data_IF_371497419941
#
_entry.id   IF_371497419941
#
_cell.length_a   1.000
_cell.length_b   1.000
_cell.length_c   1.000
_cell.angle_alpha   90.00
_cell.angle_beta   90.00
_cell.angle_gamma   90.00
#
_symmetry.space_group_name_H-M   'P 1'
#
loop_
_entity.id
_entity.type
_entity.pdbx_description
1 polymer ?
#
# COMPACT_ATOMS: atom_id res chain seq x y z
N UNK A 1 -14.48 5.64 11.88
CA UNK A 1 -13.31 5.16 12.16
C UNK A 1 -12.98 3.18 12.22
N UNK A 2 -14.21 2.34 11.58
CA UNK A 2 -14.09 1.56 10.87
C UNK A 2 -15.43 0.88 9.99
N UNK A 3 -15.04 1.07 8.28
CA UNK A 3 -15.76 1.08 7.41
C UNK A 3 -15.84 -0.12 6.96
N UNK A 4 -17.10 -0.46 6.54
CA UNK A 4 -17.42 -1.97 5.50
C UNK A 4 -18.16 -1.04 4.40
N UNK A 5 -17.56 -1.12 3.59
CA UNK A 5 -17.64 -1.28 1.71
C UNK A 5 -18.10 -3.07 1.34
N UNK A 6 -18.21 -3.05 0.03
CA UNK A 6 -17.68 -4.21 -0.71
C UNK A 6 -16.92 -4.55 -1.01
N UNK A 7 -15.98 -3.52 -1.09
CA UNK A 7 -14.41 -3.32 -1.16
C UNK A 7 -13.82 -3.66 -0.54
N UNK A 8 -13.77 -3.48 0.87
CA UNK A 8 -13.37 -3.80 1.81
C UNK A 8 -13.48 -5.20 2.29
N UNK A 9 -14.79 -5.66 2.41
CA UNK A 9 -15.11 -7.19 2.90
C UNK A 9 -14.49 -7.89 1.78
N UNK A 10 -14.14 -8.02 0.41
CA UNK A 10 -13.41 -8.60 -0.40
C UNK A 10 -11.82 -8.47 -0.08
N UNK A 11 -11.67 -7.78 0.56
CA UNK A 11 -9.80 -7.52 1.02
C UNK A 11 -9.79 -8.12 2.44
N UNK A 12 -10.80 -8.10 2.88
CA UNK A 12 -10.89 -8.61 4.66
C UNK A 12 -11.35 -10.14 4.51
N UNK A 13 -11.94 -10.60 3.31
CA UNK A 13 -12.29 -12.01 2.89
C UNK A 13 -10.63 -12.52 2.34
N UNK A 14 -10.27 -11.89 1.25
CA UNK A 14 -8.67 -12.32 1.06
C UNK A 14 -7.95 -12.50 2.34
N UNK A 15 -7.43 -11.59 3.22
CA UNK A 15 -6.95 -11.89 4.17
C UNK A 15 -7.59 -13.37 5.01
N UNK A 16 -8.72 -13.95 4.85
CA UNK A 16 -9.08 -14.66 5.86
C UNK A 16 -8.81 -16.16 4.95
N UNK A 17 -8.90 -16.18 3.58
CA UNK A 17 -7.99 -17.12 2.73
C UNK A 17 -6.82 -17.07 3.08
N UNK A 18 -5.91 -15.92 2.84
CA UNK A 18 -4.20 -16.23 2.56
C UNK A 18 -4.09 -16.65 4.71
N UNK A 19 -5.03 -16.37 5.56
CA UNK A 19 -5.02 -16.99 7.19
C UNK A 19 -5.18 -18.37 6.84
N UNK A 20 -6.09 -19.05 5.86
CA UNK A 20 -6.56 -20.43 6.14
C UNK A 20 -5.59 -21.37 5.37
N UNK A 21 -4.72 -20.77 4.69
CA UNK A 21 -4.07 -21.52 3.66
C UNK A 21 -2.86 -21.52 4.64
N UNK A 22 -2.17 -20.28 4.99
CA UNK A 22 -1.15 -20.41 6.06
C UNK A 22 -1.10 -21.66 7.11
N UNK A 23 -2.37 -21.40 7.42
CA UNK A 23 -2.63 -22.76 8.28
C UNK A 23 -2.45 -24.04 7.72
N UNK A 24 -3.06 -23.96 6.37
CA UNK A 24 -2.65 -25.59 5.89
C UNK A 24 -1.33 -25.68 5.94
N UNK A 25 -0.98 -25.00 4.96
CA UNK A 25 0.46 -24.70 5.26
C UNK A 25 1.61 -25.31 6.34
N UNK A 26 1.44 -24.72 7.39
CA UNK A 26 1.55 -24.85 8.69
C UNK A 26 1.77 -26.24 9.34
N UNK A 27 0.27 -27.24 8.89
CA UNK A 27 0.51 -28.87 8.90
C UNK A 27 1.77 -29.58 8.23
N UNK A 28 2.57 -29.16 7.38
CA UNK A 28 3.53 -29.66 6.78
C UNK A 28 4.42 -28.97 7.44
N UNK A 29 4.64 -28.19 7.56
CA UNK A 29 5.77 -27.81 7.94
C UNK A 29 6.29 -27.85 9.66
N UNK A 30 5.65 -27.66 10.55
CA UNK A 30 5.45 -27.60 12.19
C UNK A 30 5.82 -28.45 12.45
N UNK A 31 6.74 -29.04 13.27
CA UNK A 31 7.49 -30.12 13.78
C UNK A 31 6.98 -29.70 15.36
N UNK A 32 5.46 -30.48 15.60
CA UNK A 32 4.39 -30.46 16.39
C UNK A 32 4.71 -30.06 17.77
N UNK A 33 5.62 -29.17 18.07
CA UNK A 33 5.71 -28.67 19.76
C UNK A 33 5.16 -27.48 20.64
N UNK A 34 4.67 -26.33 19.19
CA UNK A 34 3.67 -25.30 19.53
C UNK A 34 2.80 -24.76 18.71
N UNK A 35 1.99 -25.85 17.91
CA UNK A 35 1.26 -25.21 17.50
C UNK A 35 -0.24 -24.41 17.80
N UNK A 36 -0.55 -24.80 19.29
CA UNK A 36 -1.48 -23.37 19.61
C UNK A 36 -0.92 -22.02 19.49
N UNK A 37 0.43 -21.58 19.78
CA UNK A 37 0.62 -20.56 19.97
C UNK A 37 1.35 -19.96 18.09
N UNK A 38 1.39 -21.12 17.53
CA UNK A 38 1.35 -20.26 16.44
C UNK A 38 0.40 -20.27 15.67
N UNK A 39 -0.68 -20.78 15.85
CA UNK A 39 -2.46 -20.41 15.41
C UNK A 39 -2.56 -19.23 16.14
N UNK A 40 -2.38 -19.07 17.21
CA UNK A 40 -2.63 -17.80 17.55
C UNK A 40 -2.03 -16.51 17.31
N UNK A 41 -1.27 -16.27 16.66
CA UNK A 41 -0.24 -15.54 16.15
C UNK A 41 -0.43 -15.33 14.67
N UNK A 42 -0.55 -16.34 14.16
CA UNK A 42 -2.02 -16.23 13.01
C UNK A 42 -3.02 -15.23 12.35
N UNK A 43 -4.27 -16.09 13.51
CA UNK A 43 -5.43 -15.45 14.41
C UNK A 43 -4.76 -13.70 14.58
N UNK A 44 -4.35 -13.53 15.39
CA UNK A 44 -3.50 -12.00 16.09
C UNK A 44 -3.33 -11.32 14.50
N UNK A 45 -2.11 -11.80 13.43
CA UNK A 45 -1.75 -11.01 12.70
C UNK A 45 -3.45 -10.71 11.81
N UNK A 46 -3.96 -11.33 11.33
CA UNK A 46 -4.79 -11.70 10.47
C UNK A 46 -6.58 -10.38 11.05
N UNK A 47 -6.44 -10.30 12.55
CA UNK A 47 -7.28 -9.85 13.17
C UNK A 47 -6.64 -8.29 12.89
N UNK A 48 -5.36 -8.14 12.85
CA UNK A 48 -3.98 -7.04 12.92
C UNK A 48 -4.64 -6.18 11.09
N UNK A 49 -4.54 -7.74 10.33
CA UNK A 49 -4.82 -7.39 8.87
C UNK A 49 -6.23 -6.61 8.55
N UNK A 50 -7.45 -7.63 9.10
CA UNK A 50 -8.79 -7.12 8.92
C UNK A 50 -9.12 -5.58 9.57
N UNK A 51 -8.47 -5.16 10.70
CA UNK A 51 -8.39 -3.79 11.40
C UNK A 51 -7.73 -2.48 10.30
N UNK A 52 -6.66 -2.81 9.48
CA UNK A 52 -6.03 -2.21 8.44
C UNK A 52 -6.83 -2.10 7.48
N UNK A 53 -7.48 -2.91 6.67
CA UNK A 53 -8.08 -2.91 5.96
C UNK A 53 -9.81 -2.32 5.68
N UNK A 54 -10.23 -1.89 7.50
CA UNK A 54 -11.42 -1.46 8.03
C UNK A 54 -11.08 -0.07 7.92
N UNK A 55 -10.07 0.42 7.96
CA UNK A 55 -9.36 1.90 9.33
C UNK A 55 -9.65 2.60 7.91
N UNK A 56 -10.29 3.88 8.73
CA UNK A 56 -9.93 5.14 7.84
C UNK A 56 -9.79 6.16 9.05
N UNK A 57 -9.10 5.75 9.94
CA UNK A 57 -8.48 7.04 11.11
C UNK A 57 -6.73 6.83 11.09
N UNK A 58 -6.05 7.23 11.11
CA UNK A 58 -4.65 7.53 11.70
C UNK A 58 -4.15 6.45 12.31
N UNK A 59 -4.82 6.55 13.41
CA UNK A 59 -4.74 5.77 14.67
C UNK A 59 -4.67 4.70 14.42
N UNK A 60 -6.31 3.45 13.81
CA UNK A 60 -6.41 3.07 13.96
C UNK A 60 -5.91 2.17 12.51
N UNK A 61 -5.13 3.20 11.38
CA UNK A 61 -3.95 2.66 10.68
C UNK A 61 -3.15 1.81 11.25
N UNK A 62 -2.27 2.55 12.20
CA UNK A 62 -1.56 2.49 13.49
C UNK A 62 -1.25 1.10 14.07
N UNK A 63 -2.47 1.18 14.72
CA UNK A 63 -2.65 -0.45 15.39
C UNK A 63 -3.00 -1.35 14.77
N UNK A 64 -3.12 -1.21 13.72
CA UNK A 64 -3.54 -2.61 12.58
C UNK A 64 -2.33 -2.87 12.31
N UNK A 65 -1.41 -1.80 11.47
CA UNK A 65 -0.08 -1.95 11.26
C UNK A 65 1.03 -2.76 12.25
N UNK A 66 0.92 -2.18 13.74
CA UNK A 66 1.71 -2.88 14.59
C UNK A 66 1.15 -4.25 15.41
N UNK A 67 0.03 -4.50 15.49
CA UNK A 67 -0.52 -5.78 15.69
C UNK A 67 -0.19 -6.44 14.67
N UNK A 68 -0.55 -5.95 13.48
CA UNK A 68 -0.07 -7.37 12.50
C UNK A 68 1.84 -7.51 12.10
N UNK A 69 2.20 -6.26 12.60
CA UNK A 69 4.26 -6.37 12.36
C UNK A 69 4.42 -6.97 13.51
N UNK A 70 3.76 -6.92 14.81
CA UNK A 70 4.48 -7.66 16.26
C UNK A 70 4.31 -9.07 16.41
N UNK A 71 2.80 -9.52 15.61
CA UNK A 71 2.03 -11.17 15.03
C UNK A 71 3.38 -11.80 14.59
N UNK A 72 3.74 -10.80 12.79
CA UNK A 72 4.54 -11.31 11.77
C UNK A 72 6.24 -11.63 12.14
N UNK A 73 6.57 -10.39 13.24
CA UNK A 73 8.03 -10.75 13.85
C UNK A 73 8.53 -11.83 14.73
N UNK A 74 7.08 -11.90 15.74
CA UNK A 74 7.36 -13.36 16.03
C UNK A 74 7.37 -14.79 15.41
N UNK A 75 6.41 -14.28 14.59
CA UNK A 75 6.10 -16.06 13.44
C UNK A 75 7.27 -16.27 12.41
N UNK A 76 8.41 -15.48 12.59
CA UNK A 76 9.51 -15.16 11.70
C UNK A 76 10.69 -15.93 12.32
N UNK A 77 10.52 -15.52 13.89
CA UNK A 77 11.69 -16.43 14.79
C UNK A 77 11.27 -17.79 15.18
N UNK A 78 9.89 -17.80 14.57
CA UNK A 78 9.02 -19.06 15.43
C UNK A 78 10.08 -20.09 15.32
N UNK A 79 10.84 -20.57 15.03
CA UNK A 79 11.67 -22.21 15.28
C UNK A 79 12.71 -21.47 15.78
N UNK A 80 12.86 -21.93 17.13
CA UNK A 80 13.74 -21.60 17.92
C UNK A 80 14.84 -22.97 17.61
N UNK A 81 15.15 -23.99 17.30
CA UNK A 81 16.24 -24.78 16.68
C UNK A 81 16.87 -24.38 15.70
N UNK A 82 16.81 -23.53 14.34
CA UNK A 82 17.33 -23.31 13.61
C UNK A 82 17.77 -21.58 14.26
N UNK A 83 19.23 -21.05 14.28
CA UNK A 83 19.52 -19.61 14.43
C UNK A 83 19.01 -18.71 13.43
N UNK A 84 19.07 -19.48 12.29
CA UNK A 84 19.01 -18.37 11.18
C UNK A 84 17.49 -17.86 11.42
N UNK A 85 16.41 -18.71 12.08
CA UNK A 85 15.13 -18.26 12.08
C UNK A 85 15.27 -16.76 13.08
N UNK A 86 15.95 -17.22 14.21
CA UNK A 86 16.29 -16.25 15.29
C UNK A 86 17.15 -15.22 14.84
N UNK A 87 18.13 -14.95 14.06
CA UNK A 87 18.37 -13.88 13.28
C UNK A 87 17.44 -13.10 12.45
N UNK A 88 17.17 -13.54 11.38
CA UNK A 88 15.75 -13.44 10.17
C UNK A 88 14.69 -12.52 11.36
N UNK A 89 14.29 -12.91 12.39
CA UNK A 89 13.06 -12.67 12.81
C UNK A 89 13.77 -11.13 13.83
N UNK A 90 14.67 -11.08 14.57
CA UNK A 90 15.59 -9.98 14.98
C UNK A 90 15.97 -8.68 13.75
N UNK A 91 16.28 -9.15 12.64
CA UNK A 91 16.60 -8.41 12.07
C UNK A 91 15.11 -7.63 11.26
N UNK A 92 14.22 -8.82 11.45
CA UNK A 92 12.95 -7.59 10.69
C UNK A 92 12.20 -7.16 11.96
N UNK A 93 12.33 -7.40 13.29
CA UNK A 93 11.92 -6.71 14.02
C UNK A 93 12.62 -5.23 14.57
N UNK A 94 13.93 -5.30 14.08
CA UNK A 94 14.82 -3.82 14.52
C UNK A 94 14.31 -2.89 13.27
N UNK A 95 14.62 -3.55 11.89
CA UNK A 95 13.67 -2.43 10.38
C UNK A 95 12.83 -2.35 10.71
N UNK A 96 11.60 -3.14 11.11
CA UNK A 96 10.46 -2.54 11.10
C UNK A 96 9.81 -1.95 12.45
N UNK A 97 10.42 -1.77 13.74
CA UNK A 97 10.54 -0.78 14.49
C UNK A 97 10.73 0.42 14.10
N UNK A 98 11.97 0.63 13.65
CA UNK A 98 12.77 2.02 13.09
C UNK A 98 11.21 2.40 12.26
N UNK A 99 10.71 1.64 11.04
CA UNK A 99 9.85 2.16 9.97
C UNK A 99 8.48 2.43 10.45
N UNK A 100 8.20 1.85 11.77
CA UNK A 100 7.08 2.01 12.71
C UNK A 100 7.59 3.68 13.29
N UNK A 101 8.39 3.56 13.72
CA UNK A 101 8.91 4.86 14.36
C UNK A 101 8.21 6.20 13.11
N UNK A 102 8.89 6.05 11.91
CA UNK A 102 8.85 6.97 10.93
C UNK A 102 7.90 7.06 10.53
N UNK A 103 6.85 5.95 10.73
CA UNK A 103 5.48 5.89 10.54
C UNK A 103 4.65 6.42 11.07
N UNK A 104 4.42 6.54 12.59
CA UNK A 104 3.86 7.22 13.98
C UNK A 104 4.75 8.45 13.27
N UNK A 105 5.66 9.12 13.46
CA UNK A 105 6.01 10.33 13.88
C UNK A 105 5.69 11.14 12.48
N UNK A 106 5.60 10.77 11.26
CA UNK A 106 4.98 11.80 10.20
C UNK A 106 2.88 11.16 10.52
N UNK A 107 2.60 10.46 10.89
CA UNK A 107 1.15 10.45 10.64
C UNK A 107 1.05 11.52 12.19
N UNK A 108 1.67 11.72 12.96
CA UNK A 108 1.63 12.84 14.18
C UNK A 108 1.59 14.01 13.26
N UNK A 109 2.56 14.62 12.85
CA UNK A 109 3.09 15.60 12.29
C UNK A 109 1.43 15.93 10.73
N UNK A 110 1.01 15.27 9.93
CA UNK A 110 -0.11 15.20 9.17
C UNK A 110 -1.11 15.53 11.02
N UNK A 111 -1.33 14.17 11.78
CA UNK A 111 -2.12 15.06 13.17
C UNK A 111 -2.83 16.64 13.51
N UNK A 112 -0.68 16.93 13.70
CA UNK A 112 -0.90 17.99 14.12
C UNK A 112 -1.09 19.37 13.39
N UNK A 113 -1.14 19.45 11.72
CA UNK A 113 -1.79 19.97 11.23
C UNK A 113 -2.98 20.20 10.92
N UNK A 114 -3.67 18.97 10.90
CA UNK A 114 -5.12 18.86 10.42
C UNK A 114 -5.62 18.84 11.54
N UNK A 115 -5.58 18.42 12.98
CA UNK A 115 -6.48 18.74 14.51
C UNK A 115 -7.35 17.57 13.91
N UNK A 116 -6.76 16.52 13.31
CA UNK A 116 -8.30 15.42 13.16
C UNK A 116 -7.48 13.88 12.68
N UNK A 117 -7.83 12.58 13.26
CA UNK A 117 -7.46 11.42 12.81
C UNK A 117 -8.39 11.20 11.65
N UNK A 118 -9.06 11.51 11.44
CA UNK A 118 -10.02 11.36 10.11
C UNK A 118 -9.58 11.32 8.58
N UNK A 119 -9.27 10.43 8.02
CA UNK A 119 -8.53 10.31 6.46
C UNK A 119 -9.09 11.89 6.04
N UNK A 120 -10.39 11.34 5.82
CA UNK A 120 -11.33 12.10 4.72
C UNK A 120 -11.34 13.53 5.21
N UNK A 121 -11.58 14.09 6.04
CA UNK A 121 -11.62 15.09 7.05
C UNK A 121 -9.99 16.08 6.49
N UNK A 122 -8.74 14.84 6.94
CA UNK A 122 -7.52 15.12 6.94
C UNK A 122 -7.55 16.15 5.60
N UNK A 123 -7.72 15.38 4.50
CA UNK A 123 -7.75 15.35 2.89
C UNK A 123 -8.19 16.37 2.25
N UNK A 124 -9.57 16.57 3.31
CA UNK A 124 -10.20 17.98 2.87
C UNK A 124 -9.53 19.53 3.56
N UNK A 125 -9.17 19.29 4.47
CA UNK A 125 -8.06 20.56 5.08
C UNK A 125 -7.12 20.43 4.48
N UNK A 126 -6.04 19.81 4.38
CA UNK A 126 -4.82 19.78 3.71
C UNK A 126 -4.86 19.89 2.09
N UNK A 127 -6.31 19.43 1.45
CA UNK A 127 -5.86 19.82 -0.58
C UNK A 127 -6.16 21.57 -0.56
N UNK A 128 -6.83 22.44 0.54
CA UNK A 128 -6.79 23.71 0.04
C UNK A 128 -6.02 24.40 0.62
N UNK A 129 -4.15 24.02 1.13
CA UNK A 129 -3.14 24.69 1.79
C UNK A 129 -2.31 24.15 0.35
N UNK A 130 -1.34 25.10 0.42
CA UNK A 130 -0.24 24.41 -0.35
C UNK A 130 0.62 24.11 0.67
N UNK A 131 1.54 22.97 -0.45
CA UNK A 131 2.18 22.15 0.42
C UNK A 131 3.65 22.37 1.17
N UNK A 132 3.28 22.74 2.86
CA UNK A 132 4.06 23.07 3.39
C UNK A 132 5.33 22.34 3.70
N UNK A 133 6.33 22.18 3.90
CA UNK A 133 7.78 21.63 4.45
C UNK A 133 7.24 20.94 5.89
N UNK A 134 6.36 21.25 6.27
CA UNK A 134 5.78 20.32 7.88
C UNK A 134 4.72 18.79 7.06
N UNK A 135 4.25 19.74 6.28
CA UNK A 135 3.47 18.72 5.34
C UNK A 135 4.41 17.35 4.59
N UNK A 136 5.05 17.99 3.86
CA UNK A 136 5.83 17.39 3.01
C UNK A 136 7.13 16.61 3.49
N UNK A 137 7.21 16.55 4.36
CA UNK A 137 8.05 15.69 6.04
C UNK A 137 6.89 14.85 6.49
N UNK A 138 5.80 15.32 6.92
CA UNK A 138 4.96 14.11 7.08
C UNK A 138 4.65 13.12 6.55
N UNK A 139 4.58 13.35 5.04
CA UNK A 139 4.41 12.72 4.05
C UNK A 139 5.17 11.69 3.98
N UNK A 140 6.22 12.36 3.56
CA UNK A 140 7.57 10.89 3.13
C UNK A 140 7.96 10.64 4.11
N UNK A 141 7.84 11.17 5.51
CA UNK A 141 8.13 9.86 6.85
C UNK A 141 6.53 8.56 6.86
N UNK A 142 5.54 9.08 6.60
CA UNK A 142 4.82 8.21 6.39
C UNK A 142 4.53 7.12 5.22
N UNK A 143 5.22 7.93 4.24
CA UNK A 143 5.11 7.02 3.05
C UNK A 143 6.86 5.84 2.87
N UNK A 144 7.94 6.52 3.86
CA UNK A 144 9.15 5.39 4.42
C UNK A 144 8.85 4.43 4.81
N UNK A 145 7.51 4.40 6.22
CA UNK A 145 7.17 3.16 6.46
C UNK A 145 6.44 1.91 5.88
N UNK A 146 5.62 2.59 4.98
CA UNK A 146 4.45 2.05 3.93
C UNK A 146 5.53 1.68 2.84
N UNK A 147 6.64 1.91 2.27
CA UNK A 147 7.91 1.19 1.61
C UNK A 147 8.41 -0.17 2.25
N UNK A 148 8.93 0.50 3.17
CA UNK A 148 8.96 -0.82 4.25
C UNK A 148 8.32 -1.94 4.17
N UNK A 149 6.80 -1.97 4.37
CA UNK A 149 6.32 -2.47 4.87
C UNK A 149 5.74 -3.49 3.43
N UNK A 150 5.87 -3.01 1.89
CA UNK A 150 6.13 -3.71 0.82
C UNK A 150 7.01 -3.87 0.72
N UNK A 151 8.46 -3.55 0.77
CA UNK A 151 9.72 -4.17 0.56
C UNK A 151 9.72 -3.53 -0.74
N UNK A 152 9.96 -2.39 -1.10
CA UNK A 152 9.74 -0.89 -1.80
C UNK A 152 11.56 -0.75 -2.08
N UNK A 153 12.34 -0.63 -2.89
CA UNK A 153 13.29 -0.11 -3.28
C UNK A 153 13.15 1.54 -2.47
N UNK A 154 14.51 1.89 -1.74
CA UNK A 154 15.21 1.47 -1.18
C UNK A 154 15.48 0.39 0.51
N UNK A 155 13.70 0.49 0.72
CA UNK A 155 13.49 0.09 2.07
C UNK A 155 13.31 -1.59 2.05
N UNK A 156 13.91 -2.39 1.16
CA UNK A 156 14.04 -3.35 1.36
C UNK A 156 14.30 -4.78 1.69
N UNK A 157 15.29 -4.18 2.22
CA UNK A 157 16.70 -4.78 2.74
C UNK A 157 16.50 -6.33 3.56
N UNK A 158 15.43 -5.97 4.44
CA UNK A 158 14.91 -6.81 5.51
C UNK A 158 14.53 -7.87 4.56
N UNK A 159 13.81 -8.42 3.78
CA UNK A 159 12.69 -9.03 3.07
C UNK A 159 13.77 -10.29 3.03
N UNK A 160 15.30 -10.25 2.46
CA UNK A 160 15.40 -11.54 1.63
C UNK A 160 15.76 -12.69 2.72
N UNK A 161 16.01 -12.06 4.06
CA UNK A 161 16.77 -12.36 5.36
C UNK A 161 15.42 -12.77 5.83
N UNK A 162 14.60 -11.95 5.83
CA UNK A 162 13.16 -12.13 6.70
C UNK A 162 12.60 -13.75 6.17
N UNK A 163 12.49 -13.88 4.95
CA UNK A 163 12.01 -15.05 3.77
C UNK A 163 12.53 -15.94 4.29
N UNK A 164 14.08 -16.12 3.51
CA UNK A 164 15.16 -17.35 4.24
C UNK A 164 14.63 -17.92 5.05
N UNK A 165 14.84 -16.93 5.95
CA UNK A 165 15.32 -17.23 7.83
C UNK A 165 13.74 -17.86 8.29
N UNK A 166 12.81 -17.56 7.63
CA UNK A 166 11.34 -17.35 8.52
C UNK A 166 10.82 -19.09 7.86
N UNK A 167 9.72 -19.88 8.79
CA UNK A 167 9.43 -21.00 8.58
C UNK A 167 8.38 -20.74 7.11
N UNK A 168 8.60 -21.59 6.55
CA UNK A 168 7.69 -21.93 5.25
C UNK A 168 6.52 -21.21 5.04
N UNK A 169 5.30 -21.35 6.27
CA UNK A 169 4.26 -21.08 6.22
C UNK A 169 3.87 -19.13 6.74
N UNK A 170 5.44 -19.09 7.58
CA UNK A 170 5.18 -17.58 8.12
C UNK A 170 5.87 -17.09 6.85
N UNK A 171 6.91 -17.18 6.19
CA UNK A 171 7.56 -16.67 4.94
C UNK A 171 6.14 -16.36 4.16
N UNK A 172 5.14 -17.32 3.57
CA UNK A 172 4.25 -17.37 2.66
C UNK A 172 3.05 -16.21 3.45
N UNK A 173 2.84 -16.06 4.53
CA UNK A 173 2.02 -14.99 5.00
C UNK A 173 2.56 -13.58 4.88
N UNK A 174 4.00 -13.27 5.18
CA UNK A 174 4.92 -11.62 5.20
C UNK A 174 4.88 -12.05 3.90
N UNK A 175 4.85 -12.76 2.60
CA UNK A 175 4.83 -12.47 1.58
C UNK A 175 3.31 -12.10 0.81
N UNK A 176 1.77 -12.53 1.32
CA UNK A 176 1.14 -12.23 0.61
C UNK A 176 -0.04 -11.56 1.52
N UNK A 177 -0.19 -11.52 3.04
CA UNK A 177 -1.16 -11.17 3.98
C UNK A 177 -0.79 -9.95 4.06
N UNK A 178 0.29 -9.29 4.63
CA UNK A 178 1.35 -7.66 5.00
C UNK A 178 1.19 -6.50 3.65
N UNK A 179 1.53 -7.81 2.58
CA UNK A 179 1.81 -7.10 1.11
C UNK A 179 -0.03 -6.46 0.77
N UNK A 180 -0.86 -7.34 0.86
CA UNK A 180 -2.36 -6.99 0.46
C UNK A 180 -2.68 -5.82 1.22
N UNK A 181 -2.41 -5.95 2.59
CA UNK A 181 -3.40 -4.80 3.60
C UNK A 181 -2.73 -3.68 3.12
N UNK A 182 -1.25 -3.66 3.14
CA UNK A 182 -0.36 -2.39 2.78
C UNK A 182 -0.75 -2.03 1.72
N UNK A 183 -0.93 -2.53 0.38
CA UNK A 183 -1.15 -1.99 -0.65
C UNK A 183 -2.91 -0.76 -0.66
N UNK A 184 -3.48 -1.83 0.29
CA UNK A 184 -4.99 -0.99 0.42
C UNK A 184 -5.13 0.17 1.05
N UNK A 185 -4.08 0.18 2.23
CA UNK A 185 -4.49 1.25 3.18
C UNK A 185 -3.36 2.20 2.34
N UNK A 186 -1.96 1.85 1.71
CA UNK A 186 -1.24 3.40 0.73
C UNK A 186 -2.31 3.39 -0.22
N UNK A 187 -3.31 2.63 -1.46
CA UNK A 187 -4.19 3.01 -2.10
C UNK A 187 -5.20 4.02 -1.26
N UNK A 188 -5.82 3.93 0.24
CA UNK A 188 -6.92 5.09 0.54
C UNK A 188 -5.95 6.35 1.31
N UNK A 189 -4.86 6.12 1.46
CA UNK A 189 -4.02 7.33 1.51
C UNK A 189 -3.82 8.08 0.32
N UNK A 190 -3.65 7.74 -0.49
CA UNK A 190 -3.03 8.71 -2.16
C UNK A 190 -4.71 8.54 -2.25
N UNK A 191 -5.36 7.79 -2.54
CA UNK A 191 -6.73 8.36 -3.19
C UNK A 191 -7.58 9.13 -2.15
N UNK A 192 -7.67 8.88 -1.20
CA UNK A 192 -8.71 9.42 -0.02
C UNK A 192 -8.52 10.45 0.48
N UNK A 193 -6.79 10.56 0.96
CA UNK A 193 -5.85 11.70 1.01
C UNK A 193 -5.55 12.41 0.78
N UNK A 194 -4.98 12.29 -0.62
CA UNK A 194 -4.32 12.84 -1.44
C UNK A 194 -5.00 13.42 -3.23
N UNK A 195 -6.30 12.55 -3.21
CA UNK A 195 -6.75 12.50 -4.66
C UNK A 195 -7.72 13.92 -5.03
N UNK A 196 -7.28 14.10 -6.13
CA UNK A 196 -8.18 15.63 -6.15
C UNK A 196 -9.65 15.00 -6.50
N UNK A 197 -10.44 15.91 -5.56
CA UNK A 197 -11.31 16.54 -5.52
C UNK A 197 -12.42 15.32 -6.11
N UNK A 198 -13.18 14.10 -6.19
CA UNK A 198 -14.03 13.43 -6.66
C UNK A 198 -15.17 13.32 -5.34
N UNK A 199 -15.96 14.85 -5.45
CA UNK A 199 -17.23 14.91 -4.70
C UNK A 199 -17.94 13.74 -3.85
N UNK A 200 -17.27 13.78 -3.05
CA UNK A 200 -17.51 12.69 -1.40
C UNK A 200 -18.01 14.19 -0.43
N UNK A 201 -17.83 15.44 -0.92
CA UNK A 201 -18.29 16.11 -0.11
C UNK A 201 -20.05 16.46 0.36
N UNK A 202 -20.41 15.47 -0.34
CA UNK A 202 -22.08 14.99 -0.25
C UNK A 202 -22.36 13.86 1.12
N UNK A 203 -21.43 13.10 0.99
CA UNK A 203 -21.57 12.56 1.92
C UNK A 203 -21.09 12.86 3.53
N UNK A 204 -20.39 13.47 3.42
CA UNK A 204 -19.91 14.26 4.91
C UNK A 204 -20.39 15.18 5.32
N UNK A 205 -21.14 16.29 4.35
CA UNK A 205 -21.76 16.98 5.11
C UNK A 205 -22.92 16.57 5.77
N UNK A 206 -23.70 15.17 5.49
CA UNK A 206 -25.17 14.50 5.85
C UNK A 206 -24.68 13.86 7.02
N UNK A 207 -23.19 13.97 7.66
CA UNK A 207 -23.03 13.35 9.31
C UNK A 207 -22.67 14.60 10.50
N UNK A 208 -22.25 15.65 9.59
CA UNK A 208 -21.99 17.10 10.32
C UNK A 208 -23.63 18.06 10.66
N UNK A 209 -24.35 17.57 10.04
CA UNK A 209 -25.86 18.64 10.23
C UNK A 209 -26.81 17.77 10.99
N UNK A 210 -26.88 17.90 12.40
CA UNK A 210 -28.15 17.63 12.80
C UNK A 210 -29.19 17.98 12.40
N UNK A 211 -29.56 19.39 11.84
CA UNK A 211 -30.63 20.06 11.62
C UNK A 211 -31.49 19.75 10.30
N UNK A 212 -30.68 19.44 9.23
CA UNK A 212 -30.88 19.04 8.10
C UNK A 212 -32.27 18.70 7.30
N UNK A 213 -33.25 17.64 8.55
CA UNK A 213 -34.03 17.65 7.88
C UNK A 213 -34.85 18.29 8.57
N UNK A 214 -35.21 19.47 9.04
CA UNK A 214 -36.10 20.70 9.67
C UNK A 214 -36.46 21.32 8.41
N UNK A 215 -35.20 21.54 6.95
CA UNK A 215 -35.39 22.59 6.00
C UNK A 215 -36.46 21.96 4.94
N UNK A 216 -36.79 20.77 4.71
CA UNK A 216 -37.36 20.33 3.52
C UNK A 216 -38.91 20.58 3.75
N UNK A 217 -39.48 21.16 4.33
CA UNK A 217 -41.18 21.34 4.65
C UNK A 217 -41.31 22.87 4.24
N UNK A 218 -40.70 23.36 3.00
CA UNK A 218 -41.23 24.91 2.32
C UNK A 218 -41.99 24.09 0.93
N UNK A 219 -42.79 23.94 0.19
CA UNK A 219 -43.46 23.65 -1.05
C UNK A 219 -42.47 24.51 -1.60
N UNK A 220 -41.90 24.13 -2.28
CA UNK A 220 -41.34 24.81 -3.76
C UNK A 220 -42.52 25.34 -4.82
N UNK A 221 -43.46 26.83 -4.62
CA UNK A 221 -44.52 27.09 -5.19
C UNK A 221 -43.39 27.46 -6.53
N UNK A 222 -44.00 26.55 -7.47
CA UNK A 222 -43.57 26.64 -9.04
C UNK A 222 -44.37 27.83 -9.56
N UNK A 223 -43.39 28.59 -10.56
CA UNK A 223 -44.55 29.47 -11.17
C UNK A 223 -45.18 29.16 -12.33
N UNK A 224 -46.17 29.42 -13.42
CA UNK A 224 -47.09 28.96 -14.31
C UNK A 224 -45.95 28.94 -15.38
N UNK A 225 -45.90 27.88 -16.47
CA UNK A 225 -45.09 28.03 -17.86
C UNK A 225 -45.26 29.03 -18.62
N UNK A 226 -44.39 29.71 -18.78
CA UNK A 226 -44.14 30.34 -20.08
C UNK A 226 -43.03 30.17 -20.94
N UNK A 227 -44.15 30.11 -21.85
CA UNK A 227 -43.25 29.97 -23.64
C UNK A 227 -41.55 30.27 -24.29
N UNK A 228 -41.78 29.06 -25.33
CA UNK A 228 -40.57 28.91 -25.92
C UNK A 228 -40.03 30.49 -26.43
N UNK A 229 -38.93 29.87 -26.44
CA UNK A 229 -38.02 30.81 -27.76
C UNK A 229 -36.99 29.08 -27.98
N UNK A 230 -37.27 29.23 -29.04
CA UNK A 230 -36.51 28.47 -30.23
C UNK A 230 -34.88 29.06 -30.01
N UNK A 231 -34.29 28.34 -29.74
CA UNK A 231 -32.59 28.65 -30.20
C UNK A 231 -31.94 27.57 -30.49
N UNK A 232 -31.42 27.94 -31.93
CA UNK A 232 -30.92 27.43 -33.17
C UNK A 232 -29.80 26.53 -32.77
N UNK A 233 -29.75 25.60 -33.71
CA UNK A 233 -28.50 24.18 -33.37
C UNK A 233 -27.08 25.33 -33.73
N UNK A 234 -26.24 25.61 -32.72
CA UNK A 234 -25.11 25.72 -33.30
C UNK A 234 -24.18 24.87 -33.76
N UNK A 235 -23.95 23.86 -34.35
CA UNK A 235 -22.91 23.25 -35.18
C UNK A 235 -21.36 24.00 -34.94
N UNK A 236 -20.57 23.32 -34.18
CA UNK A 236 -18.94 23.24 -34.02
C UNK A 236 -18.45 21.78 -34.05
N UNK A 237 -17.79 21.31 -34.83
CA UNK A 237 -17.03 20.38 -34.85
C UNK A 237 -16.18 19.31 -33.40
N UNK A 238 -16.50 17.98 -33.91
CA UNK A 238 -15.64 17.00 -33.74
C UNK A 238 -14.44 17.08 -34.72
N UNK A 239 -13.36 16.15 -34.00
CA UNK A 239 -12.40 15.91 -34.49
C UNK A 239 -11.01 17.31 -34.94
N UNK A 240 -10.50 17.31 -33.94
CA UNK A 240 -8.91 17.10 -33.77
C UNK A 240 -8.26 16.92 -32.63
N UNK A 241 -7.96 15.93 -32.12
CA UNK A 241 -6.65 15.57 -31.67
C UNK A 241 -6.63 14.30 -31.01
N UNK A 242 -6.31 13.02 -31.98
CA UNK A 242 -6.02 11.94 -31.58
C UNK A 242 -4.64 11.28 -32.28
N UNK A 243 -3.86 12.02 -33.27
CA UNK A 243 -2.93 11.34 -34.00
C UNK A 243 -1.52 12.07 -33.44
N UNK A 244 -1.17 12.22 -32.35
CA UNK A 244 -0.14 13.10 -31.63
C UNK A 244 0.80 12.35 -30.96
N UNK A 245 0.02 11.57 -29.88
CA UNK A 245 0.36 10.39 -28.85
C UNK A 245 0.77 8.78 -29.63
N UNK A 246 -0.22 8.57 -30.81
CA UNK A 246 0.52 7.29 -31.02
C UNK A 246 1.76 6.83 -31.68
N UNK A 247 2.67 8.18 -32.02
CA UNK A 247 3.59 7.85 -32.86
C UNK A 247 5.16 8.22 -31.32
N UNK A 248 4.52 8.42 -30.06
CA UNK A 248 5.56 8.43 -28.95
C UNK A 248 5.78 6.95 -28.75
N UNK A 249 5.18 5.87 -28.56
CA UNK A 249 5.49 5.27 -28.12
C UNK A 249 6.37 3.91 -28.56
N UNK A 250 5.98 3.82 -30.06
CA UNK A 250 7.11 3.44 -31.28
C UNK A 250 8.43 3.76 -31.23
N UNK A 251 9.03 4.74 -30.59
CA UNK A 251 10.07 5.02 -30.45
C UNK A 251 11.33 4.22 -29.44
N UNK A 252 10.68 4.31 -28.43
CA UNK A 252 11.23 3.60 -26.89
C UNK A 252 11.73 2.41 -26.87
N UNK A 253 10.89 1.68 -27.68
CA UNK A 253 10.55 0.20 -27.78
C UNK A 253 11.39 -0.57 -28.57
N UNK A 254 12.15 -0.02 -29.70
CA UNK A 254 13.30 0.12 -30.60
C UNK A 254 14.49 0.77 -29.64
N UNK A 255 14.79 1.49 -29.38
CA UNK A 255 16.06 2.03 -28.44
C UNK A 255 16.60 1.50 -27.29
N UNK A 256 15.29 0.46 -26.64
CA UNK A 256 16.05 -0.38 -25.60
C UNK A 256 16.37 -1.84 -25.83
N UNK A 257 15.80 -2.35 -27.13
CA UNK A 257 16.24 -3.62 -27.71
C UNK A 257 17.66 -3.45 -28.40
N UNK A 258 17.73 -2.01 -28.84
CA UNK A 258 19.10 -2.04 -29.41
C UNK A 258 20.50 -2.18 -28.40
N UNK A 259 20.12 -1.16 -27.05
CA UNK A 259 21.38 -1.64 -25.67
C UNK A 259 21.70 -2.65 -25.24
N UNK A 260 20.33 -3.41 -25.18
CA UNK A 260 20.67 -4.81 -24.63
C UNK A 260 21.56 -5.97 -25.15
N UNK A 261 21.66 -5.81 -26.62
CA UNK A 261 22.31 -6.29 -27.78
C UNK A 261 23.86 -5.93 -27.76
N UNK A 262 23.92 -4.44 -27.42
CA UNK A 262 25.35 -3.96 -27.41
C UNK A 262 26.05 -4.36 -26.06
N UNK A 263 25.23 -4.29 -24.50
CA UNK A 263 26.09 -4.95 -23.10
C UNK A 263 25.97 -6.35 -23.42
N UNK A 264 25.37 -7.03 -24.06
CA UNK A 264 25.60 -8.70 -24.38
C UNK A 264 26.85 -9.12 -25.50
N UNK A 265 27.19 -8.14 -26.46
CA UNK A 265 28.24 -8.28 -27.11
C UNK A 265 29.63 -8.20 -25.93
N UNK A 266 30.11 -7.02 -25.55
CA UNK A 266 30.94 -6.69 -24.33
C UNK A 266 31.23 -7.23 -24.19
N UNK A 267 30.29 -8.24 -22.48
CA UNK A 267 30.49 -9.16 -22.11
C UNK A 267 31.21 -10.24 -22.77
N UNK A 268 30.45 -10.71 -23.57
CA UNK A 268 30.95 -11.73 -24.15
C UNK A 268 32.64 -11.88 -25.08
N UNK A 269 32.90 -10.30 -25.53
CA UNK A 269 34.47 -10.28 -25.71
C UNK A 269 35.24 -10.59 -24.81
N UNK A 270 34.80 -9.30 -23.50
CA UNK A 270 35.60 -9.76 -22.48
C UNK A 270 36.20 -11.29 -21.58
N UNK A 271 34.91 -11.92 -22.04
CA UNK A 271 35.59 -13.02 -21.41
C UNK A 271 35.92 -14.53 -22.04
N UNK A 272 36.04 -13.56 -23.65
CA UNK A 272 36.90 -14.46 -24.17
C UNK A 272 38.52 -14.42 -24.17
N UNK A 273 38.82 -12.82 -23.62
CA UNK A 273 39.63 -12.40 -23.76
C UNK A 273 41.00 -13.39 -22.60
N UNK A 274 39.99 -13.13 -21.52
CA UNK A 274 40.28 -13.43 -20.23
C UNK A 274 41.01 -14.80 -20.20
N UNK A 275 40.02 -16.37 -20.85
CA UNK A 275 40.23 -17.40 -20.90
C UNK A 275 41.76 -17.87 -21.73
N UNK A 276 41.90 -17.03 -22.57
CA UNK A 276 43.07 -17.19 -23.32
C UNK A 276 44.27 -16.82 -22.88
N UNK A 277 44.45 -15.94 -21.94
CA UNK A 277 45.71 -15.65 -21.17
C UNK A 277 45.63 -16.43 -19.98
N UNK A 278 44.77 -16.82 -19.76
CA UNK A 278 44.94 -18.11 -18.41
C UNK A 278 45.73 -19.87 -19.16
N UNK A 279 44.90 -19.83 -20.55
CA UNK A 279 46.18 -20.86 -20.88
C UNK A 279 47.78 -21.00 -21.45
N UNK A 280 47.99 -19.61 -21.98
CA UNK A 280 49.53 -19.25 -21.83
C UNK A 280 50.67 -19.06 -20.61
N UNK A 281 49.72 -19.25 -19.18
CA UNK A 281 50.49 -19.34 -18.14
C UNK A 281 50.80 -20.40 -17.65
N UNK A 282 50.02 -21.66 -18.50
CA UNK A 282 50.49 -23.24 -17.10
C UNK A 282 50.41 -23.98 -18.52
N UNK A 283 51.05 -23.66 -19.27
CA UNK A 283 51.98 -24.73 -20.40
C UNK A 283 53.05 -24.01 -20.63
#
# INVERSE_FOLDING_TARGET
>A
MLVITPLTSLFKIICLALAFFTVVLARTDLSSRNRGEYLALVLLATIGLMLLVGSEELLMIFIGLELTGISLYVMTAFDKTDIRSAEAGLKYFLFGSTASAFTLFGLSLIYGMSGTTGLAVIAQKLSAQPISPLLFAGIVMTLVGFAFKIAAAPFHLWAPDAYQGAPVPSAAFIASGSKVASFVVLGKIVLVGFGPDKGSARRARRIVDPHWQSRRARPVQRPPAARLLRRRPRRLHAARTHRRWARRIQCDVILHHRLRLHARRCVRRRGAGATRNWRRRFN
#
